data_IF_401129829786
#
_entry.id   IF_401129829786
#
_cell.length_a   1.000
_cell.length_b   1.000
_cell.length_c   1.000
_cell.angle_alpha   90.00
_cell.angle_beta   90.00
_cell.angle_gamma   90.00
#
_symmetry.space_group_name_H-M   'P 1'
#
loop_
_entity.id
_entity.type
_entity.pdbx_description
1 polymer ?
#
# COMPACT_ATOMS: atom_id res chain seq x y z
N UNK A 1 -4.12 -22.64 -22.37
CA UNK A 1 -2.62 -21.71 -21.44
C UNK A 1 -2.98 -21.09 -20.33
N UNK A 2 -2.08 -22.28 -19.23
CA UNK A 2 -2.75 -22.02 -18.23
C UNK A 2 -1.93 -20.77 -17.01
N UNK A 3 -2.30 -20.14 -17.10
CA UNK A 3 -1.34 -19.16 -16.22
C UNK A 3 -1.31 -19.23 -14.78
N UNK A 4 0.02 -19.36 -14.32
CA UNK A 4 0.32 -19.90 -13.17
C UNK A 4 0.48 -18.43 -12.79
N UNK A 5 -0.58 -18.14 -11.38
CA UNK A 5 -0.08 -16.97 -10.72
C UNK A 5 1.02 -17.63 -9.62
N UNK A 6 2.18 -17.07 -9.68
CA UNK A 6 2.88 -17.44 -8.35
C UNK A 6 2.74 -16.69 -6.77
N UNK A 7 2.02 -17.38 -5.84
CA UNK A 7 1.90 -17.18 -4.90
C UNK A 7 3.23 -16.65 -4.04
N UNK A 8 3.51 -15.87 -3.19
CA UNK A 8 4.50 -15.99 -2.48
C UNK A 8 4.53 -15.03 -1.19
N UNK A 9 4.38 -15.49 0.13
CA UNK A 9 4.43 -14.82 0.94
C UNK A 9 5.83 -14.18 1.66
N UNK A 10 6.25 -13.48 2.33
CA UNK A 10 7.24 -12.45 2.63
C UNK A 10 6.83 -11.64 3.76
N UNK A 11 7.82 -11.69 4.51
CA UNK A 11 7.38 -11.29 5.84
C UNK A 11 9.05 -10.31 5.70
N UNK A 12 8.87 -9.09 5.95
CA UNK A 12 9.81 -7.90 6.03
C UNK A 12 9.84 -7.31 7.53
N UNK A 13 11.31 -7.09 8.32
CA UNK A 13 11.34 -6.48 9.39
C UNK A 13 12.26 -5.79 9.51
N UNK A 14 12.65 -4.09 10.26
CA UNK A 14 13.22 -3.53 10.24
C UNK A 14 13.51 -2.79 11.20
N UNK A 15 14.15 -2.35 11.67
CA UNK A 15 14.10 -1.61 13.01
C UNK A 15 14.09 0.08 12.69
N UNK A 16 13.27 0.78 12.83
CA UNK A 16 13.24 2.33 12.63
C UNK A 16 13.39 3.32 13.45
N UNK A 17 14.31 3.90 13.67
CA UNK A 17 14.71 4.80 14.81
C UNK A 17 13.79 6.33 14.68
N UNK A 18 12.44 5.99 15.09
CA UNK A 18 11.37 6.90 15.61
C UNK A 18 10.62 6.42 16.47
N UNK A 19 10.22 7.04 17.33
CA UNK A 19 8.86 6.55 18.31
C UNK A 19 7.60 5.83 17.18
N UNK A 20 7.21 4.74 17.94
CA UNK A 20 6.38 4.16 17.41
C UNK A 20 4.77 4.86 16.87
N UNK A 21 4.43 5.26 17.42
CA UNK A 21 3.57 6.49 16.95
C UNK A 21 3.77 6.94 15.55
N UNK A 22 4.59 7.75 15.80
CA UNK A 22 5.23 7.87 14.31
C UNK A 22 5.30 7.78 12.83
N UNK A 23 6.13 5.96 12.84
CA UNK A 23 6.02 5.30 12.13
C UNK A 23 4.69 5.01 11.98
N UNK A 24 3.57 4.47 12.91
CA UNK A 24 2.37 4.38 12.70
C UNK A 24 1.64 5.45 11.89
N UNK A 25 2.08 6.46 12.01
CA UNK A 25 1.04 7.94 11.05
C UNK A 25 1.96 8.20 10.21
N UNK A 26 3.14 7.71 9.81
CA UNK A 26 3.57 7.37 8.94
C UNK A 26 3.05 6.53 8.02
N UNK A 27 3.37 5.29 7.92
CA UNK A 27 2.44 4.32 6.99
C UNK A 27 0.98 4.62 7.33
N UNK A 28 0.40 4.86 8.10
CA UNK A 28 -1.08 4.84 7.63
C UNK A 28 -1.85 5.82 6.67
N UNK A 29 -0.58 6.72 6.47
CA UNK A 29 -0.92 7.44 5.10
C UNK A 29 -0.53 7.28 4.20
N UNK A 30 -0.96 6.40 3.06
CA UNK A 30 -0.08 6.19 1.98
C UNK A 30 0.08 7.53 1.23
N UNK A 31 -0.04 8.65 1.67
CA UNK A 31 0.16 9.93 0.68
C UNK A 31 1.34 10.00 1.20
N UNK A 32 1.98 10.07 2.39
CA UNK A 32 2.83 10.20 2.99
C UNK A 32 4.40 8.80 2.17
N UNK A 33 4.03 7.70 2.04
CA UNK A 33 4.78 6.82 1.58
C UNK A 33 5.51 7.38 0.47
N UNK A 34 5.13 8.29 -0.22
CA UNK A 34 5.46 8.84 -1.71
C UNK A 34 7.25 9.27 -1.51
N UNK A 35 7.20 9.80 0.15
CA UNK A 35 8.41 9.94 0.19
C UNK A 35 9.55 8.66 0.47
N UNK A 36 8.76 7.46 0.88
CA UNK A 36 9.77 6.20 0.92
C UNK A 36 9.74 5.39 -0.34
N UNK A 37 8.35 5.44 -1.26
CA UNK A 37 8.55 4.49 -1.93
C UNK A 37 8.45 5.00 -3.78
N UNK A 38 9.95 4.65 -4.42
CA UNK A 38 10.54 5.40 -5.52
C UNK A 38 9.41 4.95 -6.94
N UNK A 39 8.96 4.54 -6.94
CA UNK A 39 7.70 3.98 -8.04
C UNK A 39 6.59 4.69 -8.09
N UNK A 40 6.05 5.19 -7.01
CA UNK A 40 4.66 5.91 -6.69
C UNK A 40 4.83 7.47 -7.68
N UNK A 41 3.88 7.50 -8.17
CA UNK A 41 3.71 9.10 -8.73
C UNK A 41 2.54 9.78 -7.91
N UNK A 42 1.24 9.17 -7.76
CA UNK A 42 0.40 10.01 -6.87
C UNK A 42 -0.26 8.94 -6.31
N UNK A 43 -0.95 9.34 -5.38
CA UNK A 43 -1.49 8.57 -4.28
C UNK A 43 -3.22 10.09 -3.92
N UNK A 44 -3.99 9.45 -4.13
CA UNK A 44 -5.46 10.45 -3.94
C UNK A 44 -6.04 9.37 -2.86
N UNK A 45 -6.65 10.16 -1.62
CA UNK A 45 -7.93 9.15 -1.07
C UNK A 45 -8.69 9.68 -1.67
N UNK A 46 -9.92 8.13 -1.95
CA UNK A 46 -11.08 8.40 -2.10
C UNK A 46 -12.11 7.94 -1.41
N UNK A 47 -11.84 7.75 -0.42
CA UNK A 47 -12.85 7.89 0.58
C UNK A 47 -12.46 7.11 2.12
N UNK A 48 -13.13 7.49 2.77
CA UNK A 48 -13.19 6.87 4.68
C UNK A 48 -14.21 6.35 5.37
N UNK A 49 -14.29 5.56 6.04
CA UNK A 49 -15.29 5.07 6.59
C UNK A 49 -14.84 4.11 7.58
N UNK A 50 -15.41 5.25 9.16
CA UNK A 50 -15.57 4.50 10.34
C UNK A 50 -15.58 3.29 10.70
N UNK A 51 -15.41 2.60 11.53
CA UNK A 51 -16.05 1.66 11.87
C UNK A 51 -16.00 1.21 13.40
N UNK A 52 -16.13 0.34 14.06
CA UNK A 52 -16.20 0.17 15.94
C UNK A 52 -15.09 -0.09 16.15
N UNK A 53 -13.85 -0.26 15.34
CA UNK A 53 -12.81 -0.55 15.62
C UNK A 53 -11.70 0.16 15.27
N UNK A 54 -11.80 1.27 14.29
CA UNK A 54 -10.93 1.99 13.79
C UNK A 54 -11.47 2.50 12.57
N UNK A 55 -11.09 2.45 11.32
CA UNK A 55 -11.19 3.22 9.84
C UNK A 55 -11.12 2.32 9.17
N UNK A 56 -11.59 2.27 7.93
CA UNK A 56 -10.94 2.07 6.27
C UNK A 56 -10.72 3.60 5.74
N UNK A 57 -9.35 3.08 5.35
CA UNK A 57 -9.32 4.34 4.21
C UNK A 57 -9.36 3.37 2.37
N UNK A 58 -9.78 4.46 1.96
CA UNK A 58 -9.62 4.23 0.31
C UNK A 58 -8.52 5.03 -0.40
N UNK A 59 -7.93 4.52 -1.51
CA UNK A 59 -6.83 5.38 -1.99
C UNK A 59 -7.23 4.84 -3.61
N UNK A 60 -6.92 5.91 -4.62
CA UNK A 60 -6.45 5.07 -5.88
C UNK A 60 -5.06 6.05 -6.15
N UNK A 61 -4.09 5.24 -6.79
CA UNK A 61 -2.63 5.22 -6.38
C UNK A 61 -2.11 4.71 -8.08
N UNK A 62 -1.12 5.82 -8.18
CA UNK A 62 -0.72 5.05 -9.74
C UNK A 62 0.83 5.57 -9.60
N UNK A 63 1.31 4.51 -10.18
CA UNK A 63 3.40 4.46 -10.33
C UNK A 63 2.97 4.64 -12.23
N UNK A 64 4.70 4.27 -11.73
CA UNK A 64 5.37 4.32 -13.01
C UNK A 64 6.64 3.47 -12.80
N UNK A 65 5.98 2.36 -13.42
CA UNK A 65 7.31 1.27 -13.60
C UNK A 65 8.13 1.20 -14.56
N UNK A 66 9.32 0.97 -14.55
CA UNK A 66 10.37 1.35 -15.78
C UNK A 66 10.36 -0.14 -16.15
N UNK A 67 10.77 0.11 -17.22
CA UNK A 67 10.24 -1.37 -18.12
C UNK A 67 11.71 -1.25 -19.07
N UNK A 68 12.44 -1.73 -19.04
CA UNK A 68 13.71 -1.06 -19.46
C UNK A 68 13.80 0.43 -20.15
N UNK A 69 13.41 0.59 -21.65
CA UNK A 69 14.15 2.24 -22.13
C UNK A 69 12.81 2.81 -21.67
N UNK A 70 11.79 1.53 -21.29
CA UNK A 70 9.93 2.45 -21.51
C UNK A 70 9.65 2.79 -20.07
N UNK A 71 8.55 3.16 -19.77
CA UNK A 71 8.07 3.66 -18.35
C UNK A 71 6.39 3.55 -18.22
N UNK A 72 6.16 2.53 -18.16
CA UNK A 72 4.74 1.96 -17.97
C UNK A 72 4.02 2.55 -16.79
N UNK A 73 2.67 3.07 -16.98
CA UNK A 73 2.24 3.93 -15.80
C UNK A 73 0.59 2.83 -15.55
N UNK A 74 1.09 2.64 -14.37
CA UNK A 74 -0.26 2.01 -13.65
C UNK A 74 -1.08 2.59 -13.03
N UNK A 75 -2.32 2.20 -12.49
CA UNK A 75 -3.08 2.75 -11.44
C UNK A 75 -3.59 1.35 -10.73
N UNK A 76 -4.17 1.96 -9.94
CA UNK A 76 -5.10 0.89 -8.51
C UNK A 76 -5.74 1.16 -7.79
N UNK A 77 -6.21 0.40 -6.89
CA UNK A 77 -7.01 0.51 -5.82
C UNK A 77 -6.19 0.30 -4.52
N UNK A 78 -6.43 0.62 -3.81
CA UNK A 78 -5.52 0.10 -1.94
C UNK A 78 -6.59 0.55 -1.09
N UNK A 79 -6.63 0.05 0.20
CA UNK A 79 -7.83 -0.08 0.72
C UNK A 79 -6.82 -0.70 2.27
N UNK A 80 -7.24 0.27 3.27
CA UNK A 80 -6.03 0.32 4.30
C UNK A 80 -7.29 0.48 5.41
N UNK A 81 -7.14 -0.74 6.35
CA UNK A 81 -7.73 -0.94 7.26
C UNK A 81 -7.29 -0.33 8.67
N UNK A 82 -7.14 0.46 9.43
CA UNK A 82 -6.51 0.78 10.04
C UNK A 82 -7.14 0.89 12.54
N UNK A 83 -6.81 -0.14 12.36
CA UNK A 83 -7.28 -0.81 13.80
C UNK A 83 -7.03 0.91 15.09
N UNK A 84 -8.05 1.05 15.91
CA UNK A 84 -7.52 1.62 17.32
C UNK A 84 -6.30 1.39 18.07
N UNK A 85 -5.95 -0.07 18.16
CA UNK A 85 -4.92 -0.99 18.51
C UNK A 85 -4.92 -2.18 17.36
N UNK A 86 -3.65 -2.33 17.40
CA UNK A 86 -2.93 -3.45 16.81
C UNK A 86 -2.46 -3.06 15.61
N UNK A 87 -2.27 -4.61 14.47
CA UNK A 87 -1.67 -4.33 13.30
C UNK A 87 -2.62 -3.81 12.19
N UNK A 88 -1.96 -2.95 11.28
CA UNK A 88 -2.51 -2.00 10.09
C UNK A 88 -2.70 -3.22 9.28
N UNK A 89 -3.59 -3.25 8.47
CA UNK A 89 -3.98 -4.03 7.30
C UNK A 89 -3.96 -3.59 6.02
N UNK A 90 -2.95 -3.69 4.79
CA UNK A 90 -3.59 -3.03 3.12
C UNK A 90 -3.65 -3.70 2.75
N UNK A 91 -4.76 -3.56 1.68
CA UNK A 91 -5.05 -4.48 0.97
C UNK A 91 -5.01 -3.63 -0.74
N UNK A 92 -3.92 -3.96 -1.49
CA UNK A 92 -4.02 -3.60 -3.05
C UNK A 92 -4.31 -4.16 -4.36
N UNK A 93 -5.22 -3.68 -4.95
CA UNK A 93 -5.98 -4.32 -5.95
C UNK A 93 -5.39 -3.99 -7.27
N UNK A 94 -4.09 -4.45 -7.62
CA UNK A 94 -2.89 -4.04 -8.36
C UNK A 94 -3.40 -5.41 -9.88
N UNK A 95 -3.14 -4.46 -10.95
CA UNK A 95 -3.13 -5.04 -12.36
C UNK A 95 -2.04 -4.40 -13.30
N UNK A 96 -1.22 -5.17 -14.22
CA UNK A 96 -0.84 -6.55 -13.94
C UNK A 96 0.05 -6.64 -13.09
N UNK A 97 -0.21 -8.18 -12.52
CA UNK A 97 1.71 -8.57 -11.00
C UNK A 97 0.64 -9.13 -10.22
N UNK A 98 0.28 -8.10 -9.13
CA UNK A 98 0.13 -8.93 -7.88
C UNK A 98 -0.39 -8.27 -6.76
N UNK A 99 -1.50 -9.11 -6.42
CA UNK A 99 -2.45 -8.46 -4.98
C UNK A 99 -1.54 -9.23 -3.55
N UNK A 100 -1.18 -7.69 -3.00
CA UNK A 100 -0.28 -7.90 -2.01
C UNK A 100 -1.02 -7.22 -0.84
N UNK A 101 -1.21 -8.68 0.12
CA UNK A 101 -1.43 -7.92 1.74
C UNK A 101 -0.86 -8.10 2.45
N UNK A 102 -0.54 -6.55 3.29
CA UNK A 102 0.41 -5.98 3.88
C UNK A 102 -0.28 -6.31 5.25
N UNK A 103 0.36 -7.19 6.26
CA UNK A 103 -0.48 -7.22 7.76
C UNK A 103 0.75 -7.05 8.61
#
# INVERSE_FOLDING_TARGET
MSRWVACADRALSESVPAPPDRVRDFYVDLDKIKLAHPLIMSVQPTGRRETAQGYLQSYRVVDRIPLGPFAIRTSYRARLYVPTDGDVSTLADQWPGSSYAQR
#
